data_IF_165176503635
#
_entry.id   IF_165176503635
#
_cell.length_a   1.000
_cell.length_b   1.000
_cell.length_c   1.000
_cell.angle_alpha   90.00
_cell.angle_beta   90.00
_cell.angle_gamma   90.00
#
_symmetry.space_group_name_H-M   'P 1'
#
loop_
_entity.id
_entity.type
_entity.pdbx_description
1 polymer ?
#
# COMPACT_ATOMS: atom_id res chain seq x y z
N UNK A 1 2.99 3.86 -12.67
CA UNK A 1 4.40 3.92 -11.52
C UNK A 1 4.25 2.35 -10.63
N UNK A 2 5.54 1.47 -10.00
CA UNK A 2 5.38 0.87 -9.86
C UNK A 2 6.62 0.57 -8.43
N UNK A 3 5.48 -0.30 -7.60
CA UNK A 3 6.36 -0.30 -6.22
C UNK A 3 7.81 -0.46 -5.35
N UNK A 4 8.67 0.85 -6.13
CA UNK A 4 9.68 1.30 -5.36
C UNK A 4 10.63 2.69 -5.90
N UNK A 5 9.21 3.52 -6.21
CA UNK A 5 9.23 4.98 -5.64
C UNK A 5 9.40 5.30 -4.42
N UNK A 6 10.46 5.67 -3.56
CA UNK A 6 10.33 6.15 -2.20
C UNK A 6 9.09 6.68 -2.12
N UNK A 7 8.50 7.30 -0.88
CA UNK A 7 7.00 7.54 -0.71
C UNK A 7 7.80 9.04 -0.12
N UNK A 8 7.09 10.25 -1.43
CA UNK A 8 7.64 11.43 -1.24
C UNK A 8 6.65 12.50 0.38
N UNK A 9 7.04 12.99 0.49
CA UNK A 9 6.09 14.07 1.57
C UNK A 9 4.76 14.77 0.88
N UNK A 10 4.83 14.70 -0.55
CA UNK A 10 3.22 15.13 -0.85
C UNK A 10 2.92 13.65 -0.56
N UNK A 11 3.54 12.16 -1.15
CA UNK A 11 2.38 11.40 -0.59
C UNK A 11 1.39 11.05 0.29
N UNK A 12 2.74 11.57 1.36
CA UNK A 12 2.31 11.56 2.76
C UNK A 12 0.86 12.59 3.39
N UNK A 13 0.75 13.55 2.63
CA UNK A 13 0.31 14.64 3.17
C UNK A 13 -1.84 14.45 2.68
N UNK A 14 -1.11 13.70 1.24
CA UNK A 14 -2.23 12.67 0.93
C UNK A 14 -3.08 11.52 0.81
N UNK A 15 -1.78 11.02 1.61
CA UNK A 15 -2.10 9.48 1.96
C UNK A 15 -2.96 9.72 3.24
N UNK A 16 -4.60 9.25 3.42
CA UNK A 16 -5.53 8.78 4.38
C UNK A 16 -4.96 7.40 4.80
N UNK A 17 -4.11 6.90 4.53
CA UNK A 17 -3.86 5.39 5.46
C UNK A 17 -2.76 5.07 4.93
N UNK A 18 -1.94 4.55 6.43
CA UNK A 18 -0.50 4.04 6.63
C UNK A 18 -0.97 2.85 7.16
N UNK A 19 0.04 1.38 6.51
CA UNK A 19 -0.07 0.03 6.58
C UNK A 19 1.19 -0.60 6.83
N UNK A 20 1.47 -1.37 7.55
CA UNK A 20 2.64 -1.84 7.47
C UNK A 20 3.32 -2.97 6.37
N UNK A 21 3.73 -2.99 5.98
CA UNK A 21 4.44 -3.74 4.85
C UNK A 21 4.44 -5.67 4.92
N UNK A 22 5.02 -5.56 6.53
CA UNK A 22 4.44 -6.80 7.07
C UNK A 22 3.41 -7.35 7.31
N UNK A 23 1.90 -6.58 6.98
CA UNK A 23 0.74 -7.09 7.30
C UNK A 23 0.43 -7.84 6.55
N UNK A 24 -0.84 -8.63 6.53
CA UNK A 24 -1.26 -9.91 5.56
C UNK A 24 -1.56 -8.70 4.23
N UNK A 25 -2.03 -9.59 3.47
CA UNK A 25 -2.22 -8.89 2.27
C UNK A 25 -3.91 -8.23 2.25
N UNK A 26 -4.67 -9.17 3.37
CA UNK A 26 -5.72 -8.57 3.36
C UNK A 26 -6.02 -7.30 4.42
N UNK A 27 -5.05 -7.01 5.03
CA UNK A 27 -5.12 -5.64 5.85
C UNK A 27 -4.35 -4.99 5.11
N UNK A 28 -3.89 -4.62 4.14
CA UNK A 28 -3.24 -3.60 2.95
C UNK A 28 -4.33 -3.75 2.14
N UNK A 29 -5.19 -4.25 1.71
CA UNK A 29 -6.53 -4.43 0.89
C UNK A 29 -7.42 -3.92 1.52
N UNK A 30 -7.88 -3.68 2.94
CA UNK A 30 -9.08 -3.17 3.72
C UNK A 30 -7.91 -1.54 4.12
N UNK A 31 -6.99 -1.55 4.20
CA UNK A 31 -6.41 0.27 3.94
C UNK A 31 -6.11 0.24 2.70
N UNK A 32 -6.30 -0.03 1.28
CA UNK A 32 -6.72 0.30 0.10
C UNK A 32 -7.74 0.87 0.05
N UNK A 33 -8.67 0.36 0.27
CA UNK A 33 -10.39 0.12 0.27
C UNK A 33 -10.71 1.79 1.30
N UNK A 34 -9.78 1.83 2.29
CA UNK A 34 -11.06 2.68 3.46
C UNK A 34 -10.53 4.05 2.98
N UNK A 35 -9.04 4.04 1.88
CA UNK A 35 -8.40 5.24 1.60
C UNK A 35 -9.49 5.80 0.25
N UNK A 36 -10.10 7.15 0.20
CA UNK A 36 -10.75 8.17 -0.78
C UNK A 36 -10.75 7.80 -1.77
N UNK A 37 -8.75 7.81 -2.12
CA UNK A 37 -8.32 8.17 -3.40
C UNK A 37 -7.59 6.50 -3.74
N UNK A 38 -8.32 5.18 -3.32
CA UNK A 38 -7.41 4.12 -3.71
C UNK A 38 -6.12 4.09 -3.04
N UNK A 39 -5.10 4.86 -2.33
CA UNK A 39 -4.11 4.95 -2.70
C UNK A 39 -3.68 4.99 -0.65
N UNK A 40 -2.82 4.26 -0.42
CA UNK A 40 -1.80 3.99 1.17
C UNK A 40 -0.82 4.03 0.78
N UNK A 41 0.09 4.28 1.94
CA UNK A 41 1.26 4.17 2.46
C UNK A 41 1.51 3.06 2.83
N UNK A 42 2.91 2.39 2.25
CA UNK A 42 3.41 1.17 3.71
C UNK A 42 4.65 1.92 4.48
N UNK A 43 4.96 1.35 5.53
CA UNK A 43 5.75 1.40 6.23
C UNK A 43 6.54 0.22 6.71
N UNK A 44 7.59 0.10 7.11
CA UNK A 44 8.55 -1.47 7.26
C UNK A 44 8.53 -1.46 8.69
N UNK A 45 8.54 -2.07 9.23
CA UNK A 45 8.66 -2.86 10.71
C UNK A 45 9.33 -1.36 11.51
N UNK A 46 9.98 -1.10 11.20
CA UNK A 46 10.77 0.00 12.36
C UNK A 46 10.09 1.54 12.06
N UNK A 47 9.13 1.44 11.24
CA UNK A 47 8.20 2.49 11.20
C UNK A 47 8.57 3.55 10.09
N UNK A 48 10.11 2.87 9.56
CA UNK A 48 10.22 3.64 8.31
C UNK A 48 9.90 3.58 6.84
N UNK A 49 9.19 5.05 5.91
CA UNK A 49 8.13 5.08 5.02
C UNK A 49 9.15 3.78 4.13
N UNK A 50 8.13 3.00 3.72
CA UNK A 50 8.24 1.77 2.33
C UNK A 50 8.08 1.98 1.18
N UNK A 51 6.77 2.88 1.16
CA UNK A 51 6.41 3.49 -0.23
C UNK A 51 5.26 3.95 -0.45
N UNK A 52 4.43 3.99 -1.89
CA UNK A 52 2.90 4.11 -1.74
C UNK A 52 2.65 2.58 -2.34
N UNK A 53 1.42 2.35 -2.06
CA UNK A 53 0.18 1.32 -2.58
C UNK A 53 -0.78 1.52 -3.82
N UNK A 54 -0.80 1.09 -4.38
CA UNK A 54 -2.79 1.19 -5.11
C UNK A 54 -3.44 0.24 -4.70
N UNK A 55 -4.52 0.20 -4.92
CA UNK A 55 -5.61 -0.53 -4.89
C UNK A 55 -5.45 -1.46 -5.75
N UNK A 56 -5.27 -1.00 -7.17
CA UNK A 56 -5.03 -1.68 -8.18
C UNK A 56 -4.10 -2.53 -8.44
N UNK A 57 -2.66 -2.61 -7.72
CA UNK A 57 -1.44 -3.21 -7.36
C UNK A 57 -1.61 -4.30 -6.78
N UNK A 58 -2.75 -4.29 -5.12
CA UNK A 58 -3.40 -5.04 -4.37
C UNK A 58 -3.93 -6.03 -4.65
N UNK A 59 -5.09 -5.85 -5.85
CA UNK A 59 -5.70 -6.79 -6.23
C UNK A 59 -4.96 -7.16 -7.55
N UNK A 60 -4.02 -7.03 -8.06
CA UNK A 60 -3.38 -7.76 -9.03
C UNK A 60 -2.62 -8.93 -7.92
N UNK A 61 -1.95 -8.47 -7.23
CA UNK A 61 -1.34 -9.47 -6.15
C UNK A 61 -1.76 -10.30 -5.64
N UNK A 62 -3.47 -10.05 -5.12
CA UNK A 62 -4.25 -10.94 -4.97
C UNK A 62 -4.54 -11.85 -5.92
N UNK A 63 -4.89 -11.82 -6.86
CA UNK A 63 -4.96 -12.41 -8.10
C UNK A 63 -3.78 -13.37 -8.58
N UNK A 64 -2.68 -13.20 -8.40
CA UNK A 64 -1.28 -13.80 -8.67
C UNK A 64 -1.06 -14.98 -7.40
N UNK A 65 -2.00 -14.43 -6.51
CA UNK A 65 -1.55 -15.60 -5.54
C UNK A 65 -2.44 -16.67 -5.76
N UNK A 66 -3.77 -16.72 -6.17
CA UNK A 66 -4.98 -17.52 -6.76
C UNK A 66 -4.56 -17.74 -7.52
N UNK A 67 -4.13 -17.47 -8.43
CA UNK A 67 -3.83 -18.51 -9.98
C UNK A 67 -2.44 -19.21 -10.00
N UNK A 68 -1.64 -19.33 -8.77
CA UNK A 68 -0.56 -19.98 -8.17
C UNK A 68 -0.90 -21.27 -7.33
#
# INVERSE_FOLDING_TARGET
RGNTEPARHEDVEHATIITNASSSLREILDAALSSPNGQGILTNDDGSLRGVVALEEVTRAVRSTKEQ
#
